data_IF_725481306007
#
_entry.id   IF_725481306007
#
_cell.length_a   1.000
_cell.length_b   1.000
_cell.length_c   1.000
_cell.angle_alpha   90.00
_cell.angle_beta   90.00
_cell.angle_gamma   90.00
#
_symmetry.space_group_name_H-M   'P 1'
#
loop_
_entity.id
_entity.type
_entity.pdbx_description
1 polymer ?
#
# COMPACT_ATOMS: atom_id res chain seq x y z
N UNK A 1 -13.12 -53.30 -35.01
CA UNK A 1 -12.32 -51.79 -35.43
C UNK A 1 -12.72 -51.25 -34.26
N UNK A 2 -11.07 -51.13 -33.62
CA UNK A 2 -10.25 -50.74 -32.35
C UNK A 2 -10.35 -49.29 -32.33
N UNK A 3 -10.96 -48.57 -31.46
CA UNK A 3 -10.69 -47.06 -30.98
C UNK A 3 -9.74 -47.12 -30.13
N UNK A 4 -8.42 -46.65 -29.79
CA UNK A 4 -7.56 -46.65 -29.20
C UNK A 4 -7.56 -45.53 -28.05
N UNK A 5 -7.57 -46.17 -26.79
CA UNK A 5 -7.35 -45.29 -25.28
C UNK A 5 -6.18 -44.67 -25.70
N UNK A 6 -6.43 -43.24 -25.29
CA UNK A 6 -5.52 -42.22 -24.88
C UNK A 6 -5.60 -41.79 -23.33
N UNK A 7 -4.33 -42.22 -22.51
CA UNK A 7 -4.15 -41.98 -21.47
C UNK A 7 -3.39 -40.90 -21.54
N UNK A 8 -3.60 -39.65 -20.79
CA UNK A 8 -3.62 -37.93 -20.37
C UNK A 8 -3.56 -38.46 -19.19
N UNK A 9 -2.09 -38.33 -18.36
CA UNK A 9 -1.61 -38.51 -17.05
C UNK A 9 -0.84 -36.62 -17.45
N UNK A 10 -1.61 -36.01 -17.06
CA UNK A 10 -1.07 -34.33 -16.32
C UNK A 10 -1.65 -34.08 -15.29
N UNK A 11 -1.57 -33.49 -14.09
CA UNK A 11 -0.14 -33.34 -13.90
C UNK A 11 -0.70 -32.27 -12.46
N UNK A 12 -0.17 -32.84 -11.53
CA UNK A 12 -0.97 -32.09 -9.86
C UNK A 12 -0.07 -30.89 -9.61
N UNK A 13 -0.86 -29.64 -10.52
CA UNK A 13 0.22 -28.28 -10.26
C UNK A 13 0.03 -28.34 -8.68
N UNK A 14 0.97 -28.18 -7.51
CA UNK A 14 1.33 -27.64 -6.69
C UNK A 14 1.29 -26.20 -6.36
N UNK A 15 0.24 -25.40 -6.31
CA UNK A 15 0.12 -24.19 -6.34
C UNK A 15 0.94 -23.49 -5.28
N UNK A 16 2.52 -23.74 -5.13
CA UNK A 16 2.81 -22.34 -3.93
C UNK A 16 2.42 -21.17 -4.00
N UNK A 17 1.09 -21.07 -3.18
CA UNK A 17 0.92 -19.66 -2.97
C UNK A 17 1.71 -18.65 -2.22
N UNK A 18 2.10 -17.91 -3.53
CA UNK A 18 3.18 -16.77 -3.12
C UNK A 18 2.50 -15.88 -1.91
N UNK A 19 3.14 -16.45 -0.73
CA UNK A 19 2.76 -15.32 0.17
C UNK A 19 3.88 -13.88 -0.25
N UNK A 20 2.98 -13.11 -0.76
CA UNK A 20 2.90 -11.82 -1.20
C UNK A 20 3.63 -11.07 0.51
N UNK A 21 4.74 -10.66 0.63
CA UNK A 21 4.81 -9.62 1.98
C UNK A 21 4.35 -8.42 1.71
N UNK A 22 3.23 -8.31 1.14
CA UNK A 22 2.42 -7.21 1.23
C UNK A 22 3.55 -6.02 2.39
N UNK A 23 3.50 -5.54 2.00
CA UNK A 23 4.28 -4.07 3.32
C UNK A 23 3.02 -3.28 3.83
N UNK A 24 2.71 -4.15 4.97
CA UNK A 24 1.19 -4.05 5.72
C UNK A 24 1.16 -2.44 6.26
N UNK A 25 0.65 -1.39 5.41
CA UNK A 25 0.61 -0.56 5.23
C UNK A 25 -0.47 0.45 5.32
N UNK A 26 -1.36 0.84 6.18
CA UNK A 26 -2.92 1.70 5.43
C UNK A 26 -2.65 2.22 4.83
N UNK A 27 -2.90 3.06 3.73
CA UNK A 27 -2.58 4.09 2.85
C UNK A 27 -3.50 5.22 3.49
N UNK A 28 -2.92 6.23 3.69
CA UNK A 28 -4.09 7.65 4.17
C UNK A 28 -3.62 8.34 2.92
N UNK A 29 -5.19 8.99 2.22
CA UNK A 29 -4.96 10.11 1.18
C UNK A 29 -4.90 11.37 2.09
N UNK A 30 -4.84 12.43 1.61
CA UNK A 30 -4.95 14.01 1.61
C UNK A 30 -5.07 14.64 0.30
N UNK A 31 -5.91 15.75 0.31
CA UNK A 31 -6.03 15.99 -1.26
C UNK A 31 -5.84 18.25 -0.52
N UNK A 32 -5.27 18.99 -2.01
CA UNK A 32 -5.08 20.36 -1.77
C UNK A 32 -4.93 20.23 -2.75
N UNK A 33 -4.96 22.16 -3.00
CA UNK A 33 -4.71 23.19 -3.84
C UNK A 33 -3.24 22.78 -4.85
N UNK A 34 -2.00 22.19 -4.06
CA UNK A 34 -0.93 21.56 -4.20
C UNK A 34 -0.76 21.09 -3.63
N UNK A 35 0.69 19.87 -3.92
CA UNK A 35 1.30 19.13 -3.79
C UNK A 35 1.33 18.97 -2.33
N UNK A 36 2.17 20.22 -1.83
CA UNK A 36 2.23 20.33 -0.71
C UNK A 36 1.48 20.25 0.63
N UNK A 37 0.22 20.88 0.01
CA UNK A 37 -1.14 20.97 0.86
C UNK A 37 -1.49 19.39 1.08
N UNK A 38 -1.96 18.85 -0.24
CA UNK A 38 -2.00 17.57 -0.32
C UNK A 38 -1.08 16.56 -0.06
N UNK A 39 -0.02 16.64 0.31
CA UNK A 39 0.77 15.97 0.90
C UNK A 39 1.20 16.13 2.75
N UNK A 40 0.59 17.83 2.95
CA UNK A 40 0.55 17.72 4.75
C UNK A 40 -0.76 17.57 5.07
N UNK A 41 -1.88 17.37 4.27
CA UNK A 41 -3.21 16.67 4.53
C UNK A 41 -2.82 14.87 4.85
N UNK A 42 -2.43 14.40 4.03
CA UNK A 42 -2.38 12.95 4.06
C UNK A 42 -1.11 12.73 5.00
N UNK A 43 -0.18 13.57 5.30
CA UNK A 43 0.66 13.28 6.71
C UNK A 43 -0.25 13.39 7.69
N UNK A 44 -0.95 14.56 7.86
CA UNK A 44 -1.73 14.83 9.59
C UNK A 44 -2.83 13.85 9.56
N UNK A 45 -2.76 13.14 8.48
CA UNK A 45 -3.87 11.95 9.11
C UNK A 45 -3.60 10.89 9.42
N UNK A 46 -2.29 10.40 8.48
CA UNK A 46 -1.18 9.30 8.28
C UNK A 46 -0.70 8.85 10.49
N UNK A 47 -0.73 10.95 10.49
CA UNK A 47 -0.10 11.13 12.24
C UNK A 47 -0.81 10.61 12.94
N UNK A 48 -1.71 10.99 13.04
CA UNK A 48 -3.08 10.94 13.78
C UNK A 48 -3.88 9.36 14.07
N UNK A 49 -3.47 8.63 12.83
CA UNK A 49 -3.95 6.96 12.86
C UNK A 49 -2.57 6.65 13.65
N UNK A 50 -1.38 7.34 13.22
CA UNK A 50 -0.30 6.31 13.81
C UNK A 50 -0.20 6.23 15.38
N UNK A 51 -0.80 7.37 15.92
CA UNK A 51 -0.91 8.36 17.12
C UNK A 51 -1.92 7.05 17.99
N UNK A 52 -2.84 7.20 17.23
CA UNK A 52 -3.99 6.18 17.69
C UNK A 52 -3.78 4.63 18.03
N UNK A 53 -2.88 4.04 16.99
CA UNK A 53 -2.44 2.79 17.11
C UNK A 53 -0.97 2.91 17.41
N UNK A 54 -0.37 3.83 17.94
CA UNK A 54 0.97 3.94 18.60
C UNK A 54 1.96 3.20 17.86
N UNK A 55 1.98 3.41 16.45
CA UNK A 55 2.78 3.47 15.46
C UNK A 55 3.64 4.20 14.75
N UNK A 56 3.92 4.08 13.50
CA UNK A 56 4.74 4.67 12.51
C UNK A 56 3.76 5.01 11.17
N UNK A 57 4.34 6.12 10.43
CA UNK A 57 3.99 6.38 9.57
C UNK A 57 5.09 6.93 8.67
N UNK A 58 4.60 7.52 7.18
CA UNK A 58 5.29 7.38 6.07
C UNK A 58 5.85 9.41 5.67
N UNK A 59 6.32 9.80 5.50
CA UNK A 59 6.08 11.07 4.67
C UNK A 59 5.88 11.12 3.45
N UNK A 60 4.43 11.63 2.99
CA UNK A 60 3.93 11.62 1.45
C UNK A 60 5.43 12.00 0.86
N UNK A 61 5.44 11.11 -0.37
CA UNK A 61 6.22 11.67 -1.63
C UNK A 61 5.63 12.33 -2.90
N UNK A 62 6.11 13.94 -3.08
CA UNK A 62 5.79 14.57 -3.93
C UNK A 62 5.69 14.05 -5.42
N UNK A 63 6.72 13.30 -6.00
CA UNK A 63 6.59 12.48 -6.92
C UNK A 63 5.25 11.49 -7.05
N UNK A 64 5.27 11.13 -6.04
CA UNK A 64 3.53 9.80 -6.45
C UNK A 64 2.37 10.94 -6.27
N UNK A 65 2.32 11.97 -5.67
CA UNK A 65 1.19 12.76 -5.83
C UNK A 65 0.69 12.79 -7.45
N UNK A 66 -0.51 12.64 -7.57
CA UNK A 66 -1.43 12.59 -8.75
C UNK A 66 -2.25 13.66 -8.29
N UNK A 67 -2.32 14.32 -9.71
CA UNK A 67 -3.25 15.63 -9.97
C UNK A 67 -5.00 15.11 -10.94
N UNK A 68 -6.16 15.83 -10.12
CA UNK A 68 -7.13 15.05 -10.75
C UNK A 68 -7.60 15.91 -11.52
N UNK A 69 -8.55 15.69 -11.92
CA UNK A 69 -9.35 16.00 -13.50
C UNK A 69 -9.81 17.74 -13.43
N UNK A 70 -9.96 18.10 -11.31
CA UNK A 70 -10.61 19.32 -11.44
C UNK A 70 -9.48 20.10 -10.87
N UNK A 71 -8.49 19.72 -10.85
CA UNK A 71 -7.20 20.57 -11.23
C UNK A 71 -6.52 20.59 -9.61
N UNK A 72 -6.77 19.79 -8.54
CA UNK A 72 -6.03 19.42 -7.40
C UNK A 72 -5.52 18.26 -7.10
N UNK A 73 -5.05 18.08 -5.93
CA UNK A 73 -3.82 17.38 -6.07
C UNK A 73 -4.61 16.21 -4.89
N UNK A 74 -3.73 14.45 -5.14
CA UNK A 74 -4.52 14.25 -4.00
C UNK A 74 -2.71 13.00 -3.88
N UNK A 75 -2.25 13.49 -2.72
CA UNK A 75 -1.21 12.61 -1.71
C UNK A 75 -1.16 11.35 -0.89
N UNK A 76 0.10 10.73 -0.79
CA UNK A 76 -0.31 9.31 0.21
C UNK A 76 0.35 9.29 1.15
N UNK A 77 0.46 9.11 2.09
CA UNK A 77 1.14 8.51 3.37
C UNK A 77 0.38 7.22 3.96
N UNK A 78 1.69 6.49 4.17
CA UNK A 78 1.26 5.06 4.36
C UNK A 78 1.27 5.03 6.80
N UNK A 79 0.81 4.34 7.03
CA UNK A 79 0.79 3.80 8.31
C UNK A 79 1.23 2.68 8.65
N UNK A 80 2.14 2.02 9.38
CA UNK A 80 2.53 0.87 9.57
C UNK A 80 1.25 0.36 10.50
N UNK A 81 0.76 -0.77 10.17
CA UNK A 81 -0.02 -1.64 10.93
C UNK A 81 0.24 -2.50 12.07
N UNK A 82 1.75 -2.96 12.46
CA UNK A 82 2.13 -2.73 13.92
C UNK A 82 3.38 -2.25 14.20
N UNK A 83 3.99 -1.37 15.83
CA UNK A 83 4.85 -1.39 16.23
C UNK A 83 6.28 -1.97 15.61
N UNK A 84 6.52 -3.20 15.30
CA UNK A 84 6.79 -3.66 14.48
C UNK A 84 7.65 -3.76 13.29
N UNK A 85 6.60 -3.12 12.42
CA UNK A 85 6.67 -2.99 11.10
C UNK A 85 7.03 -1.52 10.76
N UNK A 86 7.51 -0.46 12.22
CA UNK A 86 8.11 0.63 11.82
C UNK A 86 9.65 0.30 11.46
N UNK A 87 9.80 0.99 10.27
CA UNK A 87 11.44 0.80 9.51
C UNK A 87 12.01 2.15 9.89
N UNK A 88 13.37 2.45 9.70
CA UNK A 88 14.13 3.57 10.14
C UNK A 88 13.96 4.61 8.86
N UNK A 89 12.44 4.42 8.21
CA UNK A 89 12.14 5.14 7.00
C UNK A 89 10.88 6.07 7.27
N UNK A 90 10.64 5.58 8.57
CA UNK A 90 9.07 5.83 9.39
C UNK A 90 9.36 6.88 10.42
N UNK A 91 8.16 7.95 10.01
CA UNK A 91 7.81 9.28 11.60
C UNK A 91 7.76 8.59 12.73
N UNK A 92 7.71 8.53 13.90
CA UNK A 92 6.88 8.65 14.55
C UNK A 92 6.07 9.82 14.93
N UNK A 93 4.55 9.40 15.21
CA UNK A 93 3.21 10.57 15.58
C UNK A 93 3.49 11.54 16.50
#
# INVERSE_FOLDING_TARGET
>A
MLTRTKKSAVGLTLLLSISLVAYAGERFSGNGATKEGAAAAAEQRAAKAAKARGTCYTVAQLEDCKKESDGSWTCYSSVANHKGSCDGTMLKP
#
